data_IF_659823277918
#
_entry.id   IF_659823277918
#
_cell.length_a   1.000
_cell.length_b   1.000
_cell.length_c   1.000
_cell.angle_alpha   90.00
_cell.angle_beta   90.00
_cell.angle_gamma   90.00
#
_symmetry.space_group_name_H-M   'P 1'
#
loop_
_entity.id
_entity.type
_entity.pdbx_description
1 polymer ?
#
# COMPACT_ATOMS: atom_id res chain seq x y z
N UNK A 1 -26.29 -7.58 5.69
CA UNK A 1 -25.21 -6.33 5.62
C UNK A 1 -24.70 -6.41 3.84
N UNK A 2 -23.77 -7.87 4.06
CA UNK A 2 -23.46 -8.50 2.56
C UNK A 2 -24.50 -8.20 0.94
N UNK A 3 -26.28 -8.65 1.33
CA UNK A 3 -27.05 -8.52 0.81
C UNK A 3 -27.44 -7.45 0.23
N UNK A 4 -27.63 -6.13 1.29
CA UNK A 4 -27.91 -4.67 1.34
C UNK A 4 -26.67 -4.43 0.17
N UNK A 5 -25.41 -4.43 0.25
CA UNK A 5 -24.57 -3.98 -0.59
C UNK A 5 -24.30 -4.23 -1.68
N UNK A 6 -25.07 -5.76 -2.10
CA UNK A 6 -25.27 -6.47 -3.25
C UNK A 6 -26.29 -5.91 -3.84
N UNK A 7 -27.53 -5.85 -3.54
CA UNK A 7 -28.65 -4.92 -3.70
C UNK A 7 -28.05 -3.50 -4.21
N UNK A 8 -27.87 -2.40 -3.30
CA UNK A 8 -27.44 -1.76 -3.75
C UNK A 8 -26.87 -1.11 -4.97
N UNK A 9 -25.24 -2.12 -4.97
CA UNK A 9 -24.58 -2.02 -6.15
C UNK A 9 -25.04 -2.13 -7.71
N UNK A 10 -26.22 -3.36 -7.30
CA UNK A 10 -27.08 -3.91 -8.90
C UNK A 10 -27.76 -2.48 -8.85
N UNK A 11 -28.65 -1.84 -7.93
CA UNK A 11 -29.25 -0.54 -8.61
C UNK A 11 -28.58 0.51 -9.02
N UNK A 12 -27.41 0.71 -8.33
CA UNK A 12 -26.26 2.06 -8.93
C UNK A 12 -25.69 1.73 -10.33
N UNK A 13 -25.72 0.59 -10.35
CA UNK A 13 -24.97 -0.11 -11.71
C UNK A 13 -26.19 0.23 -13.12
N UNK A 14 -27.31 0.04 -12.80
CA UNK A 14 -28.21 0.44 -13.25
C UNK A 14 -28.99 1.58 -13.97
N UNK A 15 -28.16 2.69 -12.70
CA UNK A 15 -28.25 4.37 -13.43
C UNK A 15 -26.65 4.73 -13.70
N UNK A 16 -26.22 4.04 -13.22
CA UNK A 16 -24.47 4.43 -13.80
C UNK A 16 -23.65 3.12 -13.74
N UNK A 17 -24.08 2.95 -15.43
CA UNK A 17 -23.31 1.78 -15.56
C UNK A 17 -21.67 1.65 -15.69
N UNK A 18 -21.01 3.08 -16.12
CA UNK A 18 -19.73 3.40 -15.74
C UNK A 18 -18.89 3.45 -14.91
N UNK A 19 -19.79 2.86 -13.87
CA UNK A 19 -19.27 2.84 -12.20
C UNK A 19 -18.44 1.89 -12.35
N UNK A 20 -16.92 1.53 -12.20
CA UNK A 20 -16.21 0.13 -11.74
C UNK A 20 -16.41 -0.14 -10.29
N UNK A 21 -16.92 -1.36 -10.43
CA UNK A 21 -17.04 -2.54 -9.48
C UNK A 21 -16.01 -1.91 -7.69
N UNK A 22 -14.97 -1.33 -7.95
CA UNK A 22 -13.77 -0.88 -7.30
C UNK A 22 -14.02 0.32 -6.67
N UNK A 23 -14.62 1.22 -7.30
CA UNK A 23 -14.56 2.69 -7.09
C UNK A 23 -16.21 2.66 -6.42
N UNK A 24 -17.33 1.59 -6.48
CA UNK A 24 -18.61 1.37 -6.37
C UNK A 24 -18.10 0.88 -4.47
N UNK A 25 -17.20 0.09 -4.74
CA UNK A 25 -16.69 -0.37 -3.14
C UNK A 25 -15.81 0.35 -2.48
N UNK A 26 -15.27 1.12 -3.15
CA UNK A 26 -14.70 2.31 -2.26
C UNK A 26 -15.59 3.34 -1.21
N UNK A 27 -16.38 3.84 -2.21
CA UNK A 27 -17.30 4.81 -2.07
C UNK A 27 -18.48 4.61 -1.04
N UNK A 28 -18.74 3.36 -1.16
CA UNK A 28 -19.69 2.71 -0.36
C UNK A 28 -18.95 2.35 1.08
N UNK A 29 -17.80 1.74 0.89
CA UNK A 29 -17.03 1.71 2.10
C UNK A 29 -16.71 3.16 3.07
N UNK A 30 -16.68 4.23 2.26
CA UNK A 30 -16.20 5.64 2.89
C UNK A 30 -17.66 6.24 3.82
N UNK A 31 -18.46 6.27 2.67
CA UNK A 31 -19.96 6.39 3.52
C UNK A 31 -19.91 5.26 4.53
N UNK A 32 -19.95 4.25 4.42
CA UNK A 32 -20.11 3.33 5.55
C UNK A 32 -19.43 3.60 6.92
N UNK A 33 -18.40 3.79 6.89
CA UNK A 33 -17.56 3.86 8.19
C UNK A 33 -17.98 5.71 8.61
N UNK A 34 -18.02 6.57 7.51
CA UNK A 34 -19.05 7.93 8.46
C UNK A 34 -20.25 7.64 8.64
N UNK A 35 -21.22 6.67 8.43
CA UNK A 35 -22.21 6.65 8.85
C UNK A 35 -21.81 5.79 10.84
N UNK A 36 -21.01 4.81 10.79
CA UNK A 36 -20.90 4.22 11.50
C UNK A 36 -20.47 5.06 13.12
N UNK A 37 -19.64 5.53 12.92
CA UNK A 37 -18.30 6.32 13.17
C UNK A 37 -18.50 7.67 13.28
N UNK A 38 -19.36 8.64 12.53
CA UNK A 38 -19.06 9.93 12.41
C UNK A 38 -17.98 10.47 12.27
N UNK A 39 -17.69 11.63 13.08
CA UNK A 39 -16.30 12.33 13.43
C UNK A 39 -15.18 11.51 13.13
N UNK A 40 -15.24 10.83 14.21
CA UNK A 40 -14.26 9.54 14.41
C UNK A 40 -13.33 9.02 13.67
N UNK A 41 -14.53 8.63 12.10
CA UNK A 41 -14.01 8.09 10.77
C UNK A 41 -12.97 8.96 10.51
N UNK A 42 -12.92 10.14 10.76
CA UNK A 42 -11.76 10.62 10.28
C UNK A 42 -10.04 10.53 11.21
N UNK A 43 -10.36 10.06 12.12
CA UNK A 43 -9.24 9.14 13.15
C UNK A 43 -8.86 7.81 12.70
N UNK A 44 -9.53 6.56 11.85
CA UNK A 44 -9.73 6.07 11.00
C UNK A 44 -8.67 5.78 10.09
N UNK A 45 -9.13 6.51 9.27
CA UNK A 45 -8.34 7.32 8.08
C UNK A 45 -7.37 7.46 8.02
N UNK A 46 -7.14 8.65 8.72
CA UNK A 46 -5.84 9.04 9.20
C UNK A 46 -4.47 8.35 9.28
N UNK A 47 -4.79 7.05 10.38
CA UNK A 47 -4.35 6.43 10.96
C UNK A 47 -3.60 5.30 9.39
N UNK A 48 -5.01 5.06 9.07
CA UNK A 48 -4.54 3.88 7.77
C UNK A 48 -4.02 4.28 7.16
N UNK A 49 -3.55 6.36 6.58
CA UNK A 49 -2.73 6.91 5.47
C UNK A 49 -1.72 6.93 6.18
N UNK A 50 -1.52 6.97 7.30
CA UNK A 50 -0.29 7.04 7.84
C UNK A 50 1.12 5.93 7.47
N UNK A 51 -0.02 4.67 7.85
CA UNK A 51 0.40 3.34 7.94
C UNK A 51 0.96 3.32 6.29
N UNK A 52 -0.21 3.36 5.60
CA UNK A 52 0.79 3.52 4.32
C UNK A 52 1.57 4.25 3.36
N UNK A 53 1.49 5.36 3.82
CA UNK A 53 2.88 6.46 4.01
C UNK A 53 3.92 6.14 4.37
N UNK A 54 3.89 5.73 5.55
CA UNK A 54 5.22 4.48 6.02
C UNK A 54 6.05 3.71 5.47
N UNK A 55 4.93 2.59 4.87
CA UNK A 55 4.93 1.24 3.79
C UNK A 55 5.45 2.33 2.73
N UNK A 56 4.93 2.97 2.37
CA UNK A 56 5.89 3.69 1.00
C UNK A 56 6.89 4.39 1.21
N UNK A 57 7.26 5.20 1.67
CA UNK A 57 8.55 5.86 2.16
C UNK A 57 9.27 4.83 2.54
N UNK A 58 9.47 3.71 3.27
CA UNK A 58 10.37 2.66 3.69
C UNK A 58 10.47 1.21 2.97
N UNK A 59 10.01 1.34 1.89
CA UNK A 59 10.20 0.29 1.09
C UNK A 59 10.84 -0.20 0.63
N UNK A 60 12.18 0.88 0.47
CA UNK A 60 13.35 0.32 0.30
C UNK A 60 14.14 -0.10 1.24
N UNK A 61 13.84 -0.65 2.56
CA UNK A 61 14.62 -1.30 3.28
C UNK A 61 13.34 -1.99 4.22
N UNK A 62 13.26 -3.19 3.46
CA UNK A 62 12.59 -4.14 3.86
C UNK A 62 11.86 -4.66 5.71
N UNK A 63 13.46 -4.66 6.12
CA UNK A 63 13.69 -4.89 7.74
C UNK A 63 13.34 -3.45 8.44
N UNK A 64 13.59 -2.74 8.18
CA UNK A 64 13.18 -1.25 8.62
C UNK A 64 11.70 -0.92 8.19
N UNK A 65 11.14 -1.32 7.55
CA UNK A 65 10.11 -0.97 7.21
C UNK A 65 8.66 -1.82 7.81
N UNK A 66 9.34 -3.34 7.97
CA UNK A 66 8.57 -3.54 9.38
C UNK A 66 8.75 -3.43 10.10
N UNK A 67 9.51 -3.49 11.06
CA UNK A 67 9.94 -2.42 12.09
C UNK A 67 9.44 -1.52 12.62
N UNK A 68 9.17 -0.67 11.37
CA UNK A 68 8.64 1.12 11.45
C UNK A 68 6.89 0.90 11.73
N UNK A 69 6.77 0.10 11.07
CA UNK A 69 5.13 -0.42 10.88
C UNK A 69 4.68 -1.13 12.01
N UNK A 70 5.61 -1.94 12.83
CA UNK A 70 4.85 -2.53 14.02
C UNK A 70 5.27 -1.81 14.97
N UNK A 71 6.05 -0.71 14.72
CA UNK A 71 6.11 0.31 16.19
C UNK A 71 5.09 0.85 16.02
N UNK A 72 4.71 1.61 14.94
CA UNK A 72 3.96 2.44 14.77
C UNK A 72 2.50 1.51 15.10
N UNK A 73 2.18 0.49 14.73
CA UNK A 73 0.89 -0.47 15.11
C UNK A 73 0.85 -0.12 16.52
N UNK A 74 1.69 -0.86 17.19
CA UNK A 74 1.77 -1.37 18.57
C UNK A 74 1.81 -0.07 19.69
N UNK A 75 2.50 1.03 18.86
CA UNK A 75 2.28 2.38 19.42
C UNK A 75 1.08 3.26 20.05
N UNK A 76 0.12 2.78 18.21
CA UNK A 76 -1.13 3.64 18.01
C UNK A 76 -2.21 3.03 18.83
N UNK A 77 -2.11 1.61 19.26
CA UNK A 77 -2.83 0.96 20.09
C UNK A 77 -2.62 1.36 21.74
N UNK A 78 -1.89 1.22 22.56
CA UNK A 78 -1.15 2.12 23.40
C UNK A 78 -1.73 3.31 23.76
N UNK A 79 -1.19 4.23 22.67
CA UNK A 79 -2.03 5.68 22.77
C UNK A 79 -3.61 5.32 22.70
N UNK A 80 -3.94 4.22 21.96
CA UNK A 80 -5.68 4.82 22.20
C UNK A 80 -6.16 4.28 22.80
N UNK A 81 -5.94 2.78 23.90
CA UNK A 81 -6.03 2.61 24.94
C UNK A 81 -5.99 3.81 26.05
N UNK A 82 -4.90 4.23 26.72
CA UNK A 82 -4.66 4.98 27.23
C UNK A 82 -5.08 6.53 27.05
N UNK A 83 -5.75 7.05 26.26
CA UNK A 83 -6.63 8.20 25.95
C UNK A 83 -7.59 7.91 25.75
N UNK A 84 -8.27 6.73 25.45
CA UNK A 84 -9.42 6.22 25.40
C UNK A 84 -10.34 7.29 24.26
N UNK A 85 -9.62 6.79 23.04
CA UNK A 85 -10.66 7.95 22.20
C UNK A 85 -10.67 9.15 21.87
N UNK A 86 -9.72 9.65 22.45
CA UNK A 86 -9.55 10.94 22.79
C UNK A 86 -10.30 12.00 21.82
N UNK A 87 -11.14 12.57 22.32
CA UNK A 87 -12.50 13.32 21.89
C UNK A 87 -11.89 14.89 20.63
N UNK A 88 -11.65 15.05 19.73
CA UNK A 88 -11.79 16.94 19.18
C UNK A 88 -11.36 17.67 19.74
N UNK A 89 -12.14 17.78 21.14
CA UNK A 89 -12.03 19.16 21.89
C UNK A 89 -10.81 18.83 22.83
N UNK A 90 -10.63 17.64 23.47
CA UNK A 90 -9.35 17.61 23.81
C UNK A 90 -8.46 18.34 22.93
N UNK A 91 -8.04 18.03 21.84
CA UNK A 91 -6.79 18.62 21.17
C UNK A 91 -7.02 20.05 20.61
N UNK A 92 -8.44 20.46 20.63
CA UNK A 92 -9.04 21.87 20.63
C UNK A 92 -10.18 22.36 20.67
N UNK A 93 -10.21 22.90 21.85
CA UNK A 93 -11.21 23.53 22.43
C UNK A 93 -12.72 23.91 21.86
N UNK A 94 -12.08 24.43 20.35
CA UNK A 94 -13.01 24.63 19.65
C UNK A 94 -13.72 23.93 18.77
N UNK A 95 -12.73 22.72 18.27
CA UNK A 95 -13.48 21.60 18.02
C UNK A 95 -14.71 20.52 18.91
N UNK A 96 -14.65 21.14 20.05
CA UNK A 96 -15.54 20.15 20.73
C UNK A 96 -17.32 19.80 20.56
N UNK A 97 -17.22 21.09 19.67
CA UNK A 97 -19.22 20.74 18.67
C UNK A 97 -19.29 19.76 17.58
N UNK A 98 -18.29 19.64 17.30
CA UNK A 98 -17.97 18.06 16.35
C UNK A 98 -18.43 16.68 17.15
N UNK A 99 -17.64 16.35 18.18
CA UNK A 99 -17.90 15.79 19.12
C UNK A 99 -19.39 15.24 19.55
N UNK A 100 -20.28 16.30 19.62
CA UNK A 100 -21.51 16.39 20.23
C UNK A 100 -22.20 16.14 18.90
N UNK A 101 -22.24 17.09 17.79
CA UNK A 101 -22.87 17.03 16.63
C UNK A 101 -23.32 15.86 15.93
N UNK A 102 -22.03 15.22 15.78
CA UNK A 102 -21.38 13.93 14.49
C UNK A 102 -21.14 13.00 14.61
N UNK A 103 -22.14 12.04 16.33
CA UNK A 103 -22.04 11.10 16.81
C UNK A 103 -22.11 10.04 15.90
N UNK A 104 -21.32 8.87 15.83
CA UNK A 104 -21.01 7.80 14.83
C UNK A 104 -22.16 7.04 15.47
N UNK A 105 -23.11 5.65 14.90
CA UNK A 105 -23.89 4.88 15.61
C UNK A 105 -22.87 4.12 16.57
N UNK A 106 -21.59 3.97 16.42
CA UNK A 106 -20.58 2.94 17.43
C UNK A 106 -20.31 4.27 18.09
N UNK A 107 -20.79 3.92 19.34
CA UNK A 107 -19.64 5.05 20.12
C UNK A 107 -18.08 4.95 20.39
N UNK A 108 -17.96 3.30 20.14
CA UNK A 108 -16.70 2.98 20.83
C UNK A 108 -15.80 2.42 19.34
N UNK A 109 -15.17 3.88 18.38
CA UNK A 109 -14.50 3.86 17.45
C UNK A 109 -13.00 3.13 17.43
N UNK A 110 -12.83 2.72 18.64
CA UNK A 110 -11.66 2.36 19.41
C UNK A 110 -11.29 0.86 18.70
N UNK A 111 -12.67 -0.06 19.37
CA UNK A 111 -12.46 -1.31 19.12
C UNK A 111 -12.48 -1.54 17.59
N UNK A 112 -13.13 -0.99 16.71
CA UNK A 112 -13.12 -0.88 15.45
C UNK A 112 -11.63 -0.52 14.47
N UNK A 113 -11.00 0.73 15.26
CA UNK A 113 -10.03 0.94 14.76
C UNK A 113 -9.27 -0.33 14.76
N UNK A 114 -8.94 -1.32 16.13
CA UNK A 114 -7.58 -2.24 16.90
C UNK A 114 -7.71 -3.37 15.66
N UNK A 115 -8.83 -3.65 14.91
CA UNK A 115 -9.23 -4.66 14.22
C UNK A 115 -8.71 -3.99 12.55
N UNK A 116 -9.19 -2.56 11.97
CA UNK A 116 -8.84 -2.30 10.94
C UNK A 116 -7.37 -1.58 10.72
N UNK A 117 -6.61 -1.68 11.87
CA UNK A 117 -5.07 -1.81 12.21
C UNK A 117 -4.59 -2.54 11.66
N UNK A 118 -5.17 -4.02 12.30
CA UNK A 118 -4.19 -5.45 11.78
C UNK A 118 -4.27 -5.57 10.12
N UNK A 119 -5.65 -5.36 9.61
CA UNK A 119 -6.02 -5.69 8.77
C UNK A 119 -4.60 -4.63 7.74
N UNK A 120 -4.55 -3.66 7.89
CA UNK A 120 -3.44 -2.47 7.62
C UNK A 120 -2.62 -2.64 7.47
N UNK A 121 -2.06 -3.27 8.40
CA UNK A 121 -0.53 -3.56 9.15
C UNK A 121 -0.13 -5.17 7.59
N UNK A 122 -1.15 -5.95 7.92
CA UNK A 122 -1.18 -6.98 7.18
C UNK A 122 -0.95 -6.37 5.25
N UNK A 123 -1.91 -5.70 5.08
CA UNK A 123 -1.92 -5.51 3.95
C UNK A 123 -0.59 -4.59 3.35
N UNK A 124 -0.09 -4.05 4.12
CA UNK A 124 1.30 -3.08 3.95
C UNK A 124 2.47 -3.62 4.13
N UNK A 125 2.36 -4.65 5.01
CA UNK A 125 3.73 -6.08 4.90
C UNK A 125 3.19 -6.75 3.91
N UNK A 126 2.37 -7.29 3.13
CA UNK A 126 2.12 -7.53 2.54
C UNK A 126 2.61 -7.06 0.81
N UNK A 127 2.00 -5.92 1.11
CA UNK A 127 2.68 -4.98 -0.14
C UNK A 127 4.26 -4.99 -0.23
N UNK A 128 4.80 -4.71 0.99
CA UNK A 128 6.39 -4.35 0.95
C UNK A 128 7.18 -5.52 0.58
N UNK A 129 6.48 -6.63 1.03
CA UNK A 129 6.58 -8.26 0.29
C UNK A 129 7.46 -8.76 -1.14
N UNK A 130 5.76 -8.20 -1.80
CA UNK A 130 5.74 -7.84 -2.95
C UNK A 130 6.60 -7.28 -3.93
N UNK A 131 6.62 -6.37 -3.75
CA UNK A 131 7.27 -5.29 -4.40
C UNK A 131 8.85 -5.64 -4.25
N UNK A 132 9.51 -6.13 -2.90
CA UNK A 132 10.89 -7.00 -2.58
C UNK A 132 11.34 -8.39 -3.65
N UNK A 133 10.32 -8.99 -3.84
CA UNK A 133 9.79 -10.35 -4.71
C UNK A 133 9.84 -9.64 -6.05
N UNK A 134 9.45 -8.45 -6.18
CA UNK A 134 9.49 -8.37 -7.84
C UNK A 134 10.82 -7.47 -8.28
N UNK A 135 11.51 -6.27 -6.92
CA UNK A 135 13.13 -6.28 -7.19
C UNK A 135 14.09 -7.52 -7.53
N UNK A 136 14.09 -8.33 -6.77
CA UNK A 136 14.77 -9.55 -6.82
C UNK A 136 14.49 -10.50 -7.72
N UNK A 137 13.41 -10.79 -8.64
CA UNK A 137 13.03 -11.34 -9.66
C UNK A 137 13.51 -10.56 -10.76
N UNK A 138 13.78 -8.93 -10.89
CA UNK A 138 14.11 -8.16 -12.06
C UNK A 138 15.68 -8.39 -11.92
N UNK A 139 16.12 -8.08 -10.76
CA UNK A 139 17.46 -8.57 -10.86
C UNK A 139 18.20 -9.97 -10.96
N UNK A 140 17.60 -10.49 -11.04
CA UNK A 140 18.03 -12.26 -10.93
C UNK A 140 17.48 -12.24 -13.17
N UNK A 141 16.41 -11.87 -13.44
CA UNK A 141 16.55 -11.74 -15.16
C UNK A 141 17.77 -10.69 -15.89
N UNK A 142 18.09 -10.00 -14.86
CA UNK A 142 19.02 -9.07 -15.16
C UNK A 142 20.47 -9.54 -15.72
N UNK A 143 21.12 -10.08 -14.07
CA UNK A 143 22.26 -10.95 -14.47
C UNK A 143 22.01 -12.59 -15.21
N UNK A 144 20.81 -13.07 -15.59
CA UNK A 144 21.10 -14.10 -16.75
C UNK A 144 20.96 -13.62 -18.10
N UNK A 145 20.43 -12.57 -18.21
CA UNK A 145 20.85 -11.84 -19.33
C UNK A 145 22.15 -11.17 -19.96
N UNK A 146 22.58 -10.79 -18.43
CA UNK A 146 24.59 -10.53 -19.05
C UNK A 146 25.26 -11.86 -19.21
N UNK A 147 24.31 -13.11 -18.57
CA UNK A 147 25.51 -13.74 -18.58
C UNK A 147 24.91 -14.42 -20.25
N UNK A 148 24.23 -14.16 -20.29
CA UNK A 148 24.13 -14.82 -22.14
C UNK A 148 24.04 -13.94 -23.20
N UNK A 149 24.93 -12.84 -22.97
CA UNK A 149 25.49 -12.16 -23.72
C UNK A 149 26.97 -12.75 -24.07
N UNK A 150 27.25 -13.22 -25.24
CA UNK A 150 28.52 -13.81 -25.56
C UNK A 150 29.46 -13.07 -25.36
N UNK A 151 30.52 -12.97 -25.10
CA UNK A 151 31.89 -12.18 -25.02
C UNK A 151 31.76 -11.69 -26.56
N UNK A 152 31.09 -10.34 -26.79
CA UNK A 152 31.86 -10.13 -27.89
C UNK A 152 33.34 -9.47 -27.89
N UNK A 153 34.02 -10.64 -27.90
CA UNK A 153 35.88 -10.48 -28.40
C UNK A 153 35.97 -9.64 -29.38
N UNK A 154 36.33 -8.53 -28.08
CA UNK A 154 37.07 -7.09 -28.98
C UNK A 154 38.10 -7.67 -30.23
N UNK A 155 37.65 -7.42 -31.31
CA UNK A 155 38.34 -8.16 -32.52
C UNK A 155 39.08 -7.05 -32.28
N UNK A 156 41.12 -7.81 -31.88
CA UNK A 156 41.99 -6.15 -32.10
C UNK A 156 41.88 -6.03 -33.15
N UNK A 157 42.56 -4.75 -33.68
CA UNK A 157 42.53 -4.99 -35.35
C UNK A 157 43.37 -5.31 -35.48
N UNK A 158 44.33 -5.84 -35.22
CA UNK A 158 45.08 -6.87 -35.77
C UNK A 158 45.05 -8.53 -35.51
N UNK A 159 43.76 -9.28 -35.37
CA UNK A 159 43.59 -10.33 -35.84
C UNK A 159 42.42 -10.22 -37.25
N UNK A 160 42.00 -9.13 -37.97
CA UNK A 160 41.57 -8.88 -39.06
C UNK A 160 42.67 -9.18 -40.08
N UNK A 161 44.14 -8.89 -40.15
CA UNK A 161 45.17 -8.64 -40.58
C UNK A 161 45.74 -9.67 -40.49
N UNK A 162 45.98 -10.61 -39.99
CA UNK A 162 46.48 -12.02 -39.78
C UNK A 162 45.58 -13.04 -40.82
N UNK A 163 44.48 -12.79 -41.00
CA UNK A 163 43.42 -13.72 -41.74
C UNK A 163 43.62 -13.21 -43.01
N UNK A 164 43.33 -11.72 -43.42
CA UNK A 164 44.11 -11.66 -44.57
C UNK A 164 45.06 -12.15 -45.51
N UNK A 165 46.48 -12.25 -44.58
CA UNK A 165 47.25 -12.41 -45.03
C UNK A 165 47.36 -14.13 -45.74
N UNK A 166 46.89 -14.94 -44.52
CA UNK A 166 46.84 -16.10 -44.84
C UNK A 166 45.58 -16.41 -46.42
N UNK A 167 45.00 -15.93 -46.50
CA UNK A 167 44.41 -16.29 -47.53
C UNK A 167 44.69 -15.60 -49.07
N UNK A 168 46.07 -15.30 -48.87
CA UNK A 168 46.58 -14.05 -50.26
C UNK A 168 47.82 -15.53 -50.20
N UNK A 169 48.23 -16.52 -49.13
CA UNK A 169 49.37 -18.00 -49.97
C UNK A 169 48.52 -18.98 -50.10
N UNK A 170 47.23 -19.19 -50.16
CA UNK A 170 46.52 -19.96 -51.27
C UNK A 170 46.33 -20.13 -52.63
N UNK A 171 46.29 -19.03 -53.06
CA UNK A 171 46.29 -18.74 -54.52
C UNK A 171 47.23 -18.74 -55.44
#
# INVERSE_FOLDING_TARGET
LVAGHTLLRRGVSLVIPSIQRTQFDFVFGINFLIAIHGVNAVKVVLHITIIFILARLTQSHNRLATGLLWTYGVGSLFINDKYRSYPFGNILPFLSFIDTGFKGIVARWDVFYNFTLLKALSFNLDFIKRENDIKIRADKKRSKDEEKKPDSVPTTPQDVVTNLIVDERDR
#
